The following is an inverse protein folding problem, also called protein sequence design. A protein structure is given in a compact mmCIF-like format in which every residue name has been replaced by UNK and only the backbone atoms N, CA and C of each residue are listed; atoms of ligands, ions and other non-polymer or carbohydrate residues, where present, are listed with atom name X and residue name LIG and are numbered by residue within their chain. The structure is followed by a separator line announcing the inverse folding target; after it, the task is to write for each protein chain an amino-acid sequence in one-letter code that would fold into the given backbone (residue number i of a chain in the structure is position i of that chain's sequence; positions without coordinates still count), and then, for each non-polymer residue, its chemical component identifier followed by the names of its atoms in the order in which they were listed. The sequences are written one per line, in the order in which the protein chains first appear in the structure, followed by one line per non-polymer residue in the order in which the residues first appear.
data_IF_929594858932
#
_entry.id   IF_929594858932
#
_cell.length_a   1.000
_cell.length_b   1.000
_cell.length_c   1.000
_cell.angle_alpha   90.00
_cell.angle_beta   90.00
_cell.angle_gamma   90.00
#
_symmetry.space_group_name_H-M   'P 1'
#
loop_
_entity.id
_entity.type
_entity.pdbx_description
1 polymer ?
#
# COMPACT_ATOMS: atom_id res chain seq x y z
N UNK A 1 -0.10 12.60 4.31
CA UNK A 1 -0.50 11.48 5.00
C UNK A 1 -1.95 11.04 4.31
N UNK A 2 -2.51 9.88 4.37
CA UNK A 2 -3.89 9.47 4.03
C UNK A 2 -4.05 8.63 2.50
N UNK A 3 -5.49 8.25 2.27
CA UNK A 3 -5.12 7.20 1.33
C UNK A 3 -6.62 7.66 0.16
N UNK A 4 -6.49 9.21 -0.18
CA UNK A 4 -7.05 9.61 -1.04
C UNK A 4 -6.61 10.98 -1.80
N UNK A 5 -5.21 11.54 -0.98
CA UNK A 5 -4.59 12.71 -1.80
C UNK A 5 -5.16 13.82 -1.90
N UNK A 6 -6.55 13.88 -1.60
CA UNK A 6 -6.97 15.18 -1.32
C UNK A 6 -6.32 16.77 -0.62
N UNK A 7 -5.24 16.04 0.82
CA UNK A 7 -5.65 16.95 2.03
C UNK A 7 -3.89 17.50 1.33
N UNK A 8 -3.28 17.18 0.00
CA UNK A 8 -2.60 17.71 -0.77
C UNK A 8 -2.48 19.33 0.03
N UNK A 9 -1.19 20.35 0.03
CA UNK A 9 -0.99 21.60 0.24
C UNK A 9 -1.05 22.19 -1.01
N UNK A 10 -0.82 21.56 -1.87
CA UNK A 10 -0.77 22.38 -3.48
C UNK A 10 -2.00 22.01 -4.20
N UNK A 11 -3.42 21.36 -3.53
CA UNK A 11 -4.38 21.23 -4.23
C UNK A 11 -4.42 19.50 -4.31
N UNK A 12 -5.83 19.51 -4.61
CA UNK A 12 -6.76 17.73 -4.24
C UNK A 12 -5.76 17.58 -5.58
N UNK A 13 -5.88 15.94 -5.50
CA UNK A 13 -5.57 14.80 -6.95
C UNK A 13 -7.19 14.48 -7.14
N UNK A 14 -6.75 14.77 -8.62
CA UNK A 14 -8.51 13.99 -8.89
C UNK A 14 -8.03 12.88 -9.84
N UNK A 15 -8.82 12.12 -9.95
CA UNK A 15 -8.56 10.89 -10.71
C UNK A 15 -9.36 11.21 -12.22
N UNK A 16 -8.73 10.93 -13.04
CA UNK A 16 -8.99 11.24 -14.74
C UNK A 16 -10.22 10.48 -14.94
N UNK A 17 -10.82 9.67 -14.40
CA UNK A 17 -12.04 9.04 -14.32
C UNK A 17 -13.43 10.52 -14.03
N UNK A 18 -12.61 11.32 -13.34
CA UNK A 18 -13.78 12.25 -13.10
C UNK A 18 -13.99 13.28 -14.49
N UNK A 19 -15.83 13.68 -14.32
CA UNK A 19 -16.43 13.77 -15.65
C UNK A 19 -16.01 15.55 -15.26
N UNK A 20 -15.56 15.99 -16.51
CA UNK A 20 -14.97 17.71 -16.26
C UNK A 20 -15.77 18.68 -15.59
N UNK A 21 -17.44 18.18 -15.47
CA UNK A 21 -18.24 19.28 -14.87
C UNK A 21 -18.56 18.88 -13.39
N UNK A 22 -17.77 17.68 -13.13
CA UNK A 22 -17.69 17.49 -11.24
C UNK A 22 -16.51 17.88 -11.24
N UNK A 23 -15.14 18.24 -11.98
CA UNK A 23 -14.02 18.44 -11.28
C UNK A 23 -13.67 19.17 -10.26
N UNK A 24 -14.07 19.87 -10.05
CA UNK A 24 -14.00 21.26 -8.89
C UNK A 24 -14.96 20.90 -8.27
N UNK A 25 -15.81 20.26 -7.87
CA UNK A 25 -16.93 19.76 -6.86
C UNK A 25 -16.99 18.81 -6.43
N UNK A 26 -17.30 17.69 -7.39
CA UNK A 26 -17.70 16.33 -6.85
C UNK A 26 -16.33 14.89 -7.40
N UNK A 27 -15.15 15.32 -7.58
CA UNK A 27 -14.12 14.56 -8.12
C UNK A 27 -14.13 13.16 -7.62
N UNK A 28 -13.81 11.87 -8.43
CA UNK A 28 -13.59 10.81 -8.24
C UNK A 28 -11.94 11.08 -7.61
N UNK A 29 -12.16 10.46 -6.51
CA UNK A 29 -10.67 10.08 -5.60
C UNK A 29 -9.69 9.42 -5.98
N UNK A 30 -8.95 9.50 -6.06
CA UNK A 30 -7.63 8.51 -6.95
C UNK A 30 -6.95 7.65 -6.22
N UNK A 31 -7.37 7.72 -4.96
CA UNK A 31 -6.43 6.95 -3.63
C UNK A 31 -5.10 7.57 -2.70
N UNK A 32 -4.89 7.61 -2.10
CA UNK A 32 -3.17 7.62 -2.05
C UNK A 32 -2.50 6.61 -0.93
N UNK A 33 -1.30 7.25 -0.54
CA UNK A 33 -0.81 8.60 -0.85
C UNK A 33 -0.24 9.02 -2.39
N UNK A 34 0.01 8.00 -3.39
CA UNK A 34 0.58 8.21 -4.21
C UNK A 34 -0.55 8.87 -5.30
N UNK A 35 -1.39 9.23 -4.94
CA UNK A 35 -2.58 9.57 -6.34
C UNK A 35 -2.25 10.30 -7.69
N UNK A 36 -1.57 11.10 -7.08
CA UNK A 36 -0.56 12.33 -8.13
C UNK A 36 -0.10 11.04 -9.34
N UNK A 37 0.97 9.75 -8.33
CA UNK A 37 1.70 9.34 -9.74
C UNK A 37 0.73 7.96 -10.23
N UNK A 38 -0.41 7.58 -9.53
CA UNK A 38 -1.55 7.05 -10.16
C UNK A 38 -1.80 7.58 -11.42
N UNK A 39 -2.68 8.94 -11.11
CA UNK A 39 -3.50 9.53 -12.47
C UNK A 39 -2.01 9.58 -13.52
N UNK A 40 -0.82 10.42 -12.80
CA UNK A 40 0.08 10.47 -14.10
C UNK A 40 0.04 9.20 -15.34
N UNK A 41 -0.17 8.35 -14.46
CA UNK A 41 0.12 6.77 -15.56
C UNK A 41 -1.05 6.51 -16.23
N UNK A 42 -2.46 6.64 -15.57
CA UNK A 42 -3.54 6.64 -15.84
C UNK A 42 -3.83 7.41 -17.14
N UNK A 43 -3.93 8.38 -16.90
CA UNK A 43 -3.89 9.49 -18.27
C UNK A 43 -2.80 9.64 -19.09
N UNK A 44 -2.01 8.78 -19.10
CA UNK A 44 -0.51 8.67 -19.82
C UNK A 44 0.32 9.38 -19.87
N UNK A 45 0.48 10.76 -19.05
CA UNK A 45 1.25 12.08 -18.36
C UNK A 45 2.73 11.01 -18.44
N UNK A 46 2.81 10.03 -18.09
CA UNK A 46 3.61 9.25 -17.77
C UNK A 46 3.66 7.40 -18.22
N UNK A 47 4.81 7.04 -18.37
CA UNK A 47 4.58 5.44 -18.85
C UNK A 47 4.78 4.87 -17.39
N UNK A 48 4.92 5.07 -16.15
CA UNK A 48 5.74 4.69 -14.81
C UNK A 48 5.67 6.21 -14.28
N UNK A 49 5.28 5.69 -13.39
CA UNK A 49 5.76 6.94 -11.75
C UNK A 49 6.58 5.92 -10.42
N UNK A 50 6.61 6.66 -9.98
CA UNK A 50 7.50 6.27 -8.43
C UNK A 50 6.42 6.50 -7.70
N UNK A 51 6.13 5.43 -6.19
CA UNK A 51 5.57 5.42 -4.98
C UNK A 51 6.15 5.59 -4.56
N UNK A 52 5.53 5.59 -2.98
CA UNK A 52 5.82 4.89 -1.71
C UNK A 52 4.66 4.05 -1.21
N UNK A 53 5.03 2.88 -0.53
CA UNK A 53 3.67 1.73 -0.33
C UNK A 53 4.03 1.87 1.22
N UNK A 54 3.93 2.17 2.25
CA UNK A 54 3.87 2.38 3.70
C UNK A 54 2.75 1.13 4.28
N UNK A 55 1.34 1.02 3.84
CA UNK A 55 0.51 0.55 4.09
C UNK A 55 -0.69 0.54 3.26
N UNK A 56 -0.53 0.54 1.90
CA UNK A 56 -1.33 0.65 0.77
C UNK A 56 -0.96 1.57 -0.32
N UNK A 57 -0.18 3.24 0.20
CA UNK A 57 -0.10 3.58 -0.66
C UNK A 57 0.61 4.28 -1.87
N UNK A 58 0.39 2.75 -2.58
CA UNK A 58 0.64 2.74 -4.15
C UNK A 58 -0.50 1.44 -4.54
N UNK A 59 -0.54 0.19 -3.71
CA UNK A 59 -1.56 -0.38 -4.13
C UNK A 59 -3.23 0.12 -4.48
N UNK A 60 -4.02 0.56 -3.01
CA UNK A 60 -5.03 1.34 -3.34
C UNK A 60 -5.42 2.55 -4.25
N UNK A 61 -4.76 3.22 -4.27
CA UNK A 61 -3.86 4.20 -5.86
C UNK A 61 -4.26 3.32 -7.16
N UNK A 62 -3.57 2.47 -7.35
CA UNK A 62 -3.35 1.60 -8.25
C UNK A 62 -4.89 0.89 -8.79
N UNK A 63 -5.50 0.22 -7.76
CA UNK A 63 -6.73 -0.45 -7.40
C UNK A 63 -7.95 0.85 -8.47
N UNK A 64 -8.06 2.06 -7.64
CA UNK A 64 -8.81 2.71 -7.68
C UNK A 64 -8.62 3.69 -9.18
N UNK A 65 -7.57 3.37 -10.05
CA UNK A 65 -7.56 4.69 -11.14
C UNK A 65 -7.28 3.22 -12.43
N UNK A 66 -7.67 1.90 -11.70
CA UNK A 66 -7.47 0.64 -12.91
C UNK A 66 -5.77 0.67 -13.45
N UNK A 67 -4.83 0.34 -12.67
CA UNK A 67 -3.42 0.18 -13.42
C UNK A 67 -2.94 -0.37 -12.33
N UNK A 68 -1.59 -1.01 -12.67
CA UNK A 68 -0.75 -1.81 -12.29
C UNK A 68 0.09 -1.08 -10.90
N UNK A 69 0.17 -1.29 -9.52
CA UNK A 69 0.78 -0.75 -8.27
C UNK A 69 1.61 -1.97 -7.40
N UNK A 70 2.91 -1.97 -7.55
CA UNK A 70 3.55 -2.90 -6.88
C UNK A 70 4.28 -2.19 -6.04
N UNK A 71 4.23 -2.81 -4.71
CA UNK A 71 4.91 -2.89 -3.93
C UNK A 71 6.15 -4.06 -3.33
N UNK A 72 7.85 -3.71 -3.88
CA UNK A 72 8.45 -5.07 -3.92
C UNK A 72 8.64 -5.34 -2.15
N UNK A 73 9.24 -6.39 -2.36
CA UNK A 73 9.92 -6.83 -0.86
C UNK A 73 10.94 -5.73 -0.17
N UNK A 74 10.65 -5.71 1.08
CA UNK A 74 11.12 -4.38 1.53
C UNK A 74 12.37 -4.53 1.96
N UNK A 75 12.99 -3.48 1.54
CA UNK A 75 14.54 -3.02 1.56
C UNK A 75 15.07 -3.86 -0.06
N UNK A 76 14.07 -4.14 -0.70
CA UNK A 76 14.89 -4.60 -2.18
C UNK A 76 15.21 -3.44 -3.05
N UNK A 77 14.40 -2.16 -3.27
CA UNK A 77 14.26 -0.90 -3.69
C UNK A 77 15.17 -0.31 -2.29
N UNK A 78 16.28 0.53 -2.37
CA UNK A 78 16.81 1.53 -1.48
C UNK A 78 15.93 2.80 -1.00
N UNK A 79 15.87 3.51 0.03
CA UNK A 79 15.00 4.28 0.70
C UNK A 79 16.06 5.06 0.47
N UNK A 80 17.22 5.12 0.63
CA UNK A 80 17.86 6.48 0.62
C UNK A 80 17.39 7.78 -0.62
N UNK A 81 16.97 8.91 -0.03
CA UNK A 81 16.77 10.17 -0.67
C UNK A 81 14.84 10.16 -0.36
N UNK A 82 14.18 8.98 0.25
CA UNK A 82 12.75 8.93 0.52
C UNK A 82 12.74 9.47 1.91
N UNK A 83 11.04 10.55 1.70
CA UNK A 83 11.18 11.02 2.85
C UNK A 83 10.63 10.40 3.61
N UNK A 84 11.05 9.41 4.99
CA UNK A 84 10.57 8.58 5.36
C UNK A 84 9.23 8.97 6.46
N UNK A 85 7.95 7.99 6.14
CA UNK A 85 6.95 8.48 7.13
C UNK A 85 7.13 7.20 8.52
N UNK A 86 7.18 6.21 7.72
CA UNK A 86 7.83 4.59 8.52
C UNK A 86 8.85 4.02 8.53
N UNK A 87 9.90 4.18 8.99
CA UNK A 87 11.18 3.18 8.79
C UNK A 87 10.95 1.95 8.16
N UNK A 88 10.42 0.87 9.04
CA UNK A 88 10.24 -0.04 9.28
C UNK A 88 9.00 -0.55 8.02
N UNK A 89 8.27 0.24 7.54
CA UNK A 89 7.29 -0.27 6.59
C UNK A 89 7.14 0.17 5.43
N UNK A 90 7.88 1.68 4.96
CA UNK A 90 8.45 2.33 4.24
C UNK A 90 9.01 1.74 2.70
N UNK A 91 8.42 1.32 1.98
CA UNK A 91 8.88 0.89 -0.05
C UNK A 91 9.03 1.30 -0.72
N UNK A 92 9.81 2.23 -1.18
CA UNK A 92 9.57 2.42 -2.59
C UNK A 92 9.15 1.42 -3.91
N UNK A 93 8.04 1.93 -4.64
CA UNK A 93 7.38 1.45 -5.08
C UNK A 93 6.79 1.63 -6.24
N UNK A 94 6.09 0.94 -7.48
CA UNK A 94 6.00 1.36 -8.85
C UNK A 94 4.76 1.58 -9.53
N UNK A 95 4.52 2.22 -10.28
CA UNK A 95 3.25 2.46 -10.77
C UNK A 95 3.41 2.17 -12.36
N UNK A 96 1.92 1.04 -13.50
CA UNK A 96 2.70 1.16 -14.58
C UNK A 96 1.13 0.93 -15.30
N UNK A 97 1.31 0.89 -16.21
CA UNK A 97 -0.22 0.00 -17.23
C UNK A 97 -0.16 -1.40 -17.12
N UNK A 98 1.06 -2.05 -17.05
CA UNK A 98 1.24 -3.60 -16.71
C UNK A 98 2.58 -4.21 -16.59
N UNK A 99 2.52 -5.28 -15.91
CA UNK A 99 3.36 -6.16 -14.91
C UNK A 99 4.72 -5.99 -15.57
N UNK A 100 4.79 -5.55 -16.16
CA UNK A 100 6.05 -6.13 -17.42
C UNK A 100 6.72 -4.86 -16.88
N UNK A 101 6.38 -3.98 -17.71
CA UNK A 101 6.31 -2.44 -16.96
C UNK A 101 6.90 -2.07 -15.43
N UNK A 102 6.44 -2.82 -14.59
CA UNK A 102 6.47 -2.51 -12.90
C UNK A 102 8.00 -3.64 -13.20
N UNK A 103 8.31 -4.72 -13.66
CA UNK A 103 9.33 -6.12 -14.00
C UNK A 103 10.15 -5.26 -14.22
N UNK A 104 9.95 -4.64 -15.76
CA UNK A 104 11.35 -3.79 -16.22
C UNK A 104 12.25 -3.26 -14.98
N UNK A 105 11.40 -2.31 -14.74
CA UNK A 105 11.64 -0.94 -13.54
C UNK A 105 12.28 -1.36 -12.45
N UNK A 106 11.79 -2.42 -11.85
CA UNK A 106 12.14 -3.60 -10.20
C UNK A 106 13.42 -3.92 -10.49
N UNK A 107 14.09 -4.50 -12.24
CA UNK A 107 14.94 -5.23 -12.74
C UNK A 107 16.17 -3.85 -12.57
N UNK A 108 15.76 -2.52 -12.84
CA UNK A 108 16.70 -1.44 -13.24
C UNK A 108 16.96 -0.66 -11.43
N UNK A 109 15.92 -0.90 -10.85
CA UNK A 109 16.01 0.00 -9.47
C UNK A 109 16.65 -1.12 -8.10
N UNK A 110 16.36 -2.39 -8.18
CA UNK A 110 17.12 -3.52 -7.19
C UNK A 110 18.09 -3.45 -7.17
N UNK A 111 18.57 -3.32 -5.93
CA UNK A 111 20.20 -3.68 -5.58
C UNK A 111 20.23 -3.07 -3.69
N UNK A 112 21.87 -3.96 -3.55
CA UNK A 112 22.18 -2.93 -2.49
C UNK A 112 22.44 -1.45 -2.58
N UNK A 113 22.43 -0.59 -1.81
CA UNK A 113 22.85 0.39 -1.61
C UNK A 113 23.52 0.69 -0.79
N UNK A 114 25.12 1.71 -0.56
CA UNK A 114 25.80 1.46 0.61
C UNK A 114 25.22 2.93 1.21
N UNK A 115 24.49 3.60 1.18
CA UNK A 115 23.55 4.64 1.87
C UNK A 115 22.12 4.06 2.39
N UNK A 116 21.81 3.05 2.41
CA UNK A 116 20.67 2.31 3.11
C UNK A 116 21.33 1.24 3.15
N UNK A 117 21.46 1.23 4.42
CA UNK A 117 21.79 0.12 5.59
C UNK A 117 20.74 -1.17 5.87
N UNK A 118 19.27 -0.81 5.36
CA UNK A 118 18.26 -1.43 5.38
C UNK A 118 18.02 -2.54 3.69
N UNK A 119 18.88 -1.66 2.82
CA UNK A 119 18.89 -2.15 1.70
C UNK A 119 19.43 -3.68 1.60
N UNK A 120 19.10 -4.56 0.78
CA UNK A 120 19.20 -5.90 0.63
C UNK A 120 19.33 -6.09 -0.70
N UNK A 121 20.34 -7.45 -0.90
CA UNK A 121 21.13 -7.90 -2.04
C UNK A 121 20.37 -8.74 -3.21
N UNK A 122 20.43 -8.57 -4.62
CA UNK A 122 19.46 -9.36 -5.58
C UNK A 122 19.35 -10.81 -5.59
N UNK A 123 20.65 -11.09 -4.84
CA UNK A 123 20.78 -12.73 -4.43
C UNK A 123 19.74 -12.88 -3.94
N UNK A 124 19.18 -12.66 -3.19
CA UNK A 124 18.32 -13.09 -2.19
C UNK A 124 16.93 -13.77 -3.28
N UNK A 125 17.09 -13.01 -4.32
CA UNK A 125 15.72 -12.36 -5.38
C UNK A 125 15.50 -14.03 -6.03
N UNK A 126 14.47 -14.47 -6.10
CA UNK A 126 13.77 -15.68 -6.73
C UNK A 126 13.45 -14.95 -8.00
N UNK A 127 14.26 -15.74 -9.51
CA UNK A 127 14.03 -15.13 -10.91
C UNK A 127 12.67 -16.36 -10.39
N UNK A 128 11.91 -15.86 -11.90
CA UNK A 128 10.48 -16.80 -12.26
C UNK A 128 10.91 -17.06 -13.80
N UNK A 129 11.13 -18.14 -13.89
CA UNK A 129 11.23 -18.52 -14.94
C UNK A 129 10.53 -19.57 -16.00
N UNK A 130 9.10 -19.69 -15.25
CA UNK A 130 7.54 -20.03 -15.10
C UNK A 130 7.30 -19.55 -16.77
N UNK A 131 6.79 -19.96 -17.24
CA UNK A 131 5.65 -20.00 -18.72
C UNK A 131 4.45 -20.02 -18.76
N UNK A 132 4.02 -20.62 -17.61
CA UNK A 132 2.67 -20.94 -17.36
C UNK A 132 1.82 -20.97 -15.69
N UNK A 133 1.16 -20.52 -15.54
CA UNK A 133 0.05 -20.58 -14.28
C UNK A 133 -0.15 -22.07 -13.52
N UNK A 134 0.11 -23.19 -14.52
CA UNK A 134 -0.23 -24.32 -14.43
C UNK A 134 0.23 -24.89 -12.93
N UNK A 135 -0.38 -25.42 -11.81
CA UNK A 135 0.31 -26.22 -10.81
C UNK A 135 0.97 -25.19 -9.81
N UNK A 136 0.26 -23.72 -10.06
CA UNK A 136 0.57 -22.68 -9.03
C UNK A 136 -0.52 -22.98 -8.16
N UNK A 137 0.10 -22.97 -6.75
CA UNK A 137 -1.06 -22.91 -5.59
C UNK A 137 -1.17 -21.63 -5.10
N UNK A 138 -2.95 -21.07 -5.04
CA UNK A 138 -2.95 -19.75 -5.06
C UNK A 138 -4.08 -19.26 -3.50
N UNK A 139 -3.36 -19.19 -2.43
CA UNK A 139 -4.46 -18.99 -1.41
C UNK A 139 -5.33 -17.63 -0.96
N UNK A 140 -6.60 -18.27 -0.70
CA UNK A 140 -7.52 -17.09 -0.52
C UNK A 140 -7.78 -16.82 0.95
N UNK A 141 -7.02 -16.10 1.96
CA UNK A 141 -7.50 -15.63 3.20
C UNK A 141 -9.05 -15.94 3.54
N UNK A 142 -9.51 -16.36 4.27
CA UNK A 142 -11.14 -16.37 5.05
C UNK A 142 -11.06 -15.44 5.81
N UNK A 143 -10.09 -14.74 6.51
CA UNK A 143 -10.05 -13.79 7.15
C UNK A 143 -10.44 -12.22 5.96
N UNK A 144 -10.37 -12.10 5.28
CA UNK A 144 -10.47 -11.38 4.38
C UNK A 144 -12.06 -11.08 3.86
N UNK A 145 -12.68 -11.68 4.04
CA UNK A 145 -14.22 -12.12 4.06
C UNK A 145 -15.20 -11.63 5.13
N UNK A 146 -14.77 -9.96 5.48
CA UNK A 146 -15.57 -9.24 6.49
C UNK A 146 -16.53 -8.60 5.92
N UNK A 147 -17.59 -7.84 6.90
CA UNK A 147 -18.06 -6.62 6.78
C UNK A 147 -18.22 -6.07 5.90
N UNK A 148 -16.83 -5.26 6.10
CA UNK A 148 -16.42 -4.25 4.94
C UNK A 148 -16.16 -4.55 3.46
N UNK A 149 -16.57 -5.37 3.16
CA UNK A 149 -15.93 -5.77 1.63
C UNK A 149 -17.19 -6.12 0.84
N UNK A 150 -17.33 -4.99 0.12
CA UNK A 150 -18.67 -4.94 -0.65
C UNK A 150 -18.53 -5.77 -2.22
N UNK A 151 -19.64 -6.04 -2.34
CA UNK A 151 -20.13 -6.55 -3.31
C UNK A 151 -19.17 -6.68 -5.12
N UNK A 152 -18.90 -5.67 -5.26
CA UNK A 152 -18.00 -5.51 -6.54
C UNK A 152 -16.88 -5.83 -6.38
N UNK A 153 -16.27 -5.73 -5.55
CA UNK A 153 -14.79 -5.97 -4.65
C UNK A 153 -14.80 -7.66 -4.71
N UNK A 154 -16.05 -7.89 -4.30
CA UNK A 154 -16.36 -9.56 -4.01
C UNK A 154 -16.30 -10.88 -5.12
N UNK A 155 -17.04 -10.02 -6.34
CA UNK A 155 -17.56 -10.47 -7.16
C UNK A 155 -15.97 -10.67 -8.27
N UNK A 156 -15.15 -9.30 -8.52
CA UNK A 156 -14.06 -9.14 -8.91
C UNK A 156 -13.09 -10.28 -8.17
N UNK A 157 -12.78 -10.48 -7.11
CA UNK A 157 -12.11 -11.38 -6.32
C UNK A 157 -12.55 -13.19 -6.81
N UNK A 158 -13.82 -13.67 -6.82
CA UNK A 158 -14.54 -14.33 -7.41
C UNK A 158 -13.95 -14.92 -8.78
N UNK A 159 -14.17 -13.81 -9.64
CA UNK A 159 -14.00 -14.17 -11.05
C UNK A 159 -12.70 -14.44 -10.85
N UNK A 160 -11.38 -13.37 -10.85
CA UNK A 160 -10.29 -13.78 -10.51
C UNK A 160 -9.68 -15.50 -10.03
N UNK A 161 -10.64 -15.77 -9.06
CA UNK A 161 -10.04 -16.97 -8.99
C UNK A 161 -10.70 -17.79 -9.89
N UNK A 162 -11.62 -17.89 -10.47
CA UNK A 162 -12.21 -19.23 -10.92
C UNK A 162 -11.19 -18.96 -12.66
N UNK A 163 -10.82 -17.90 -13.22
CA UNK A 163 -9.74 -17.69 -14.23
C UNK A 163 -8.58 -18.55 -13.61
N UNK A 164 -8.09 -17.97 -12.53
CA UNK A 164 -6.58 -18.77 -12.52
C UNK A 164 -6.94 -20.64 -12.21
N UNK A 165 -8.40 -20.74 -11.55
CA UNK A 165 -8.44 -21.92 -11.29
C UNK A 165 -8.00 -23.02 -13.45
N UNK A 166 -9.07 -21.95 -13.94
CA UNK A 166 -9.43 -22.38 -15.34
C UNK A 166 -7.76 -22.20 -16.16
N UNK A 167 -7.36 -21.43 -15.51
CA UNK A 167 -5.36 -21.65 -16.11
C UNK A 167 -4.88 -22.56 -15.93
N UNK A 168 -5.15 -23.64 -14.56
CA UNK A 168 -4.87 -24.82 -14.26
C UNK A 168 -3.64 -24.54 -12.89
N UNK A 169 -4.45 -23.38 -12.15
CA UNK A 169 -3.63 -23.35 -10.46
C UNK A 169 -4.73 -24.11 -9.89
N UNK A 170 -4.25 -24.25 -8.91
CA UNK A 170 -4.64 -25.12 -7.22
C UNK A 170 -5.25 -23.66 -6.65
N UNK A 171 -6.56 -23.24 -6.55
CA UNK A 171 -6.89 -22.24 -5.31
C UNK A 171 -7.59 -23.05 -4.51
N UNK A 172 -6.64 -22.75 -3.01
CA UNK A 172 -7.94 -22.95 -1.61
C UNK A 172 -7.85 -21.88 -0.88
N UNK A 173 -8.59 -22.10 0.18
CA UNK A 173 -8.97 -21.19 1.32
C UNK A 173 -7.28 -21.35 2.21
N UNK A 174 -6.92 -20.31 2.85
CA UNK A 174 -5.96 -20.38 4.15
C UNK A 174 -6.28 -19.91 4.93
N UNK A 175 -5.95 -19.42 6.43
CA UNK A 175 -6.11 -18.98 7.42
C UNK A 175 -4.59 -18.07 7.66
N UNK A 176 -5.25 -16.87 7.95
CA UNK A 176 -4.52 -15.66 8.30
C UNK A 176 -4.82 -14.79 9.39
N UNK A 177 -4.67 -15.25 10.38
CA UNK A 177 -5.44 -15.31 11.76
C UNK A 177 -5.31 -13.86 12.05
N UNK A 178 -3.81 -13.59 12.29
CA UNK A 178 -3.94 -12.20 12.75
C UNK A 178 -3.89 -10.89 12.27
N UNK A 179 -4.22 -10.96 10.54
CA UNK A 179 -4.14 -10.13 9.78
C UNK A 179 -4.77 -9.07 10.04
N UNK A 180 -6.01 -9.43 10.35
CA UNK A 180 -7.29 -8.32 10.85
C UNK A 180 -6.83 -7.23 11.78
N UNK A 181 -5.81 -7.63 12.52
CA UNK A 181 -5.26 -6.68 13.52
C UNK A 181 -4.28 -6.25 13.20
N UNK A 182 -4.34 -5.86 11.46
CA UNK A 182 -2.69 -5.22 10.83
C UNK A 182 -3.31 -3.46 10.97
N UNK A 183 -4.50 -3.08 10.91
CA UNK A 183 -5.00 -1.89 11.34
C UNK A 183 -4.21 -1.40 12.25
N UNK A 184 -4.67 -1.86 13.60
CA UNK A 184 -4.54 -1.18 14.93
C UNK A 184 -2.65 -1.24 15.46
N UNK A 185 -2.48 -2.40 14.38
CA UNK A 185 -0.89 -2.52 14.94
C UNK A 185 0.02 -1.61 13.30
N UNK A 186 -0.72 -1.44 12.54
CA UNK A 186 -0.51 -0.35 11.65
C UNK A 186 0.04 1.52 12.36
N UNK A 187 -1.06 1.63 12.71
CA UNK A 187 -1.43 2.88 12.99
C UNK A 187 -0.62 2.91 14.74
N UNK A 188 -0.46 2.36 15.54
CA UNK A 188 0.47 2.46 16.63
C UNK A 188 1.61 2.41 16.45
N UNK A 189 2.34 1.53 15.53
CA UNK A 189 3.36 1.62 15.03
C UNK A 189 4.14 2.71 14.01
N UNK A 190 2.95 2.84 13.65
CA UNK A 190 3.39 4.11 11.70
C UNK A 190 3.26 5.73 13.14
N UNK A 191 2.53 5.46 14.24
CA UNK A 191 2.37 7.21 14.43
C UNK A 191 3.54 7.17 15.48
N UNK A 192 4.06 6.12 15.99
CA UNK A 192 5.31 6.22 16.68
C UNK A 192 6.46 6.60 15.80
N UNK A 193 7.16 6.22 14.70
CA UNK A 193 7.59 6.34 13.71
C UNK A 193 7.67 7.42 13.21
N UNK A 194 6.34 7.76 12.90
CA UNK A 194 5.73 9.34 12.18
C UNK A 194 6.30 10.66 13.45
N UNK A 195 6.37 10.19 15.03
CA UNK A 195 6.29 11.22 15.77
C UNK A 195 8.08 11.69 15.85
N UNK A 196 8.63 10.38 15.56
CA UNK A 196 10.12 10.83 15.33
C UNK A 196 10.58 10.88 13.94
N UNK A 197 10.30 10.33 13.07
CA UNK A 197 11.04 10.47 11.69
C UNK A 197 10.83 12.05 11.78
N UNK A 198 9.54 12.89 12.48
CA UNK A 198 8.95 14.50 11.72
C UNK A 198 9.66 15.26 12.63
N UNK A 199 10.50 14.84 13.90
CA UNK A 199 10.93 15.79 14.92
C UNK A 199 11.71 16.80 14.12
N UNK A 200 12.72 16.14 12.98
CA UNK A 200 13.31 17.16 12.07
C UNK A 200 13.14 18.28 11.09
N UNK A 201 11.63 18.19 11.45
CA UNK A 201 11.32 19.14 10.53
C UNK A 201 11.03 20.34 11.70
N UNK A 202 11.79 21.66 11.82
CA UNK A 202 12.05 22.35 12.95
C UNK A 202 12.32 23.99 12.43
N UNK A 203 12.25 23.64 11.03
CA UNK A 203 12.78 25.20 10.51
C UNK A 203 14.51 25.77 11.33
N UNK A 204 14.78 25.17 11.13
CA UNK A 204 16.35 25.41 11.68
C UNK A 204 17.65 25.20 10.34
N UNK A 205 17.83 23.98 9.58
CA UNK A 205 18.57 23.47 9.28
C UNK A 205 17.84 23.92 7.44
N UNK A 206 16.34 23.19 7.21
CA UNK A 206 15.91 24.10 5.88
C UNK A 206 14.36 24.00 6.22
N UNK A 207 13.48 23.77 5.03
CA UNK A 207 12.13 24.07 5.26
C UNK A 207 11.41 25.12 5.51
N UNK A 208 10.14 25.16 5.97
CA UNK A 208 9.03 26.72 6.39
C UNK A 208 10.15 26.75 8.11
N UNK A 209 10.48 28.52 8.16
CA UNK A 209 10.74 28.79 8.98
C UNK A 209 9.72 30.09 9.24
N UNK A 210 9.23 30.40 10.61
CA UNK A 210 8.55 31.50 11.67
C UNK A 210 9.47 32.44 11.80
N UNK A 211 9.57 33.75 11.48
CA UNK A 211 10.16 34.65 11.97
C UNK A 211 9.78 35.39 13.37
N UNK A 212 10.12 36.09 13.67
CA UNK A 212 9.90 37.33 15.40
C UNK A 212 9.59 36.52 16.19
N UNK A 213 9.90 35.00 16.56
CA UNK A 213 9.82 34.53 17.58
C UNK A 213 10.79 35.21 18.85
N UNK A 214 10.88 35.16 20.09
CA UNK A 214 11.52 35.21 20.98
C UNK A 214 12.16 34.55 21.80
N UNK A 215 11.39 33.17 21.74
CA UNK A 215 12.48 32.14 22.40
C UNK A 215 12.37 30.95 21.31
N UNK A 216 13.71 30.01 21.84
CA UNK A 216 13.99 28.60 20.67
C UNK A 216 12.53 28.09 21.09
N UNK A 217 11.73 27.61 22.12
CA UNK A 217 10.59 26.78 22.27
C UNK A 217 9.51 27.19 21.24
N UNK A 218 9.32 28.72 21.13
CA UNK A 218 8.23 29.23 20.55
C UNK A 218 8.54 29.35 18.62
N UNK A 219 9.98 29.33 18.74
CA UNK A 219 10.36 29.30 17.30
C UNK A 219 10.08 27.52 16.82
N UNK A 220 10.34 27.04 17.60
CA UNK A 220 9.84 25.68 16.77
C UNK A 220 8.50 25.09 17.21
N UNK A 221 7.83 25.78 18.22
CA UNK A 221 6.58 24.99 18.06
C UNK A 221 5.32 25.80 17.09
N UNK A 222 5.68 27.16 16.65
CA UNK A 222 5.26 28.03 15.48
C UNK A 222 5.42 27.23 13.96
N UNK A 223 7.19 27.04 13.96
CA UNK A 223 7.33 26.37 12.70
C UNK A 223 6.80 25.27 12.24
N UNK A 224 6.69 24.41 13.70
CA UNK A 224 5.78 23.39 13.25
C UNK A 224 4.22 23.25 13.05
N UNK A 225 3.81 24.22 13.38
CA UNK A 225 1.99 24.18 13.98
C UNK A 225 1.85 24.83 12.48
N UNK A 226 2.79 25.64 12.12
CA UNK A 226 1.71 26.11 10.74
C UNK A 226 2.25 25.25 9.53
N UNK A 227 3.43 24.66 9.68
CA UNK A 227 3.59 24.06 8.06
C UNK A 227 3.35 22.61 8.44
N UNK A 228 2.61 22.05 9.44
CA UNK A 228 2.43 20.81 9.05
C UNK A 228 0.53 20.78 9.57
N UNK A 229 -0.05 19.83 8.81
CA UNK A 229 -1.22 20.10 8.57
C UNK A 229 -1.92 19.08 10.16
N UNK A 230 -3.45 19.02 10.19
CA UNK A 230 -3.94 18.40 11.31
C UNK A 230 -3.94 16.80 10.82
N UNK A 231 -3.63 16.22 10.19
CA UNK A 231 -3.65 14.58 9.81
C UNK A 231 -1.78 14.42 10.83
N UNK A 232 -0.87 14.96 10.01
CA UNK A 232 0.27 14.88 10.49
C UNK A 232 0.17 15.66 12.12
N UNK A 233 0.03 16.53 12.54
CA UNK A 233 -0.13 16.93 13.92
C UNK A 233 -0.64 15.70 14.66
N UNK A 234 -1.62 15.27 14.34
CA UNK A 234 -2.36 14.30 15.44
C UNK A 234 -1.72 13.31 15.34
N UNK A 235 -0.93 12.47 14.14
CA UNK A 235 -0.56 11.31 14.03
C UNK A 235 0.79 11.54 15.12
N UNK A 236 1.35 12.83 15.26
CA UNK A 236 2.52 13.08 15.63
C UNK A 236 2.48 12.74 17.25
N UNK A 237 1.25 13.63 17.53
CA UNK A 237 0.75 13.57 19.09
C UNK A 237 0.94 12.03 19.70
N UNK A 238 -0.43 11.36 18.87
CA UNK A 238 -0.52 9.95 19.39
C UNK A 238 0.42 8.67 19.27
N UNK A 239 1.79 9.23 18.31
CA UNK A 239 2.97 8.63 18.12
C UNK A 239 3.64 8.97 19.36
N UNK A 240 3.65 10.66 19.97
CA UNK A 240 4.48 10.93 21.31
C UNK A 240 3.43 10.08 22.40
N UNK A 241 2.01 9.97 22.92
CA UNK A 241 1.38 9.05 23.71
C UNK A 241 2.16 7.89 23.83
N UNK A 242 1.88 7.23 22.60
CA UNK A 242 2.31 5.77 22.46
C UNK A 242 3.62 5.40 22.81
N UNK A 243 4.85 6.19 22.93
CA UNK A 243 6.56 6.01 23.27
C UNK A 243 6.23 6.81 24.43
N UNK A 244 5.35 7.32 25.69
CA UNK A 244 5.51 7.93 26.81
C UNK A 244 5.68 6.46 27.32
N UNK A 245 6.41 6.75 28.80
CA UNK A 245 7.68 5.20 30.04
C UNK A 245 6.40 4.35 30.04
N UNK A 246 5.17 5.66 30.53
CA UNK A 246 3.99 4.61 30.78
C UNK A 246 3.10 3.67 30.34
N UNK A 247 3.15 4.56 29.02
CA UNK A 247 2.35 3.40 27.68
C UNK A 247 3.06 2.63 26.75
N UNK A 248 4.18 2.47 26.67
CA UNK A 248 5.18 2.15 25.35
C UNK A 248 5.31 0.19 25.76
N UNK A 249 4.93 -0.04 26.80
CA UNK A 249 4.76 -1.34 27.23
C UNK A 249 3.52 -1.60 26.85
N UNK A 250 2.77 -0.96 27.19
CA UNK A 250 1.24 -1.08 26.92
C UNK A 250 0.76 -1.28 25.59
N UNK A 251 1.21 -0.28 25.01
CA UNK A 251 1.12 -0.11 22.98
C UNK A 251 1.87 -0.62 21.92
N UNK A 252 3.05 0.47 22.16
CA UNK A 252 4.07 0.08 21.58
C UNK A 252 4.90 -1.18 21.44
N UNK A 253 5.00 -1.90 22.40
CA UNK A 253 6.10 -3.06 22.76
C UNK A 253 4.38 -4.23 22.54
N UNK A 254 3.62 -4.45 22.51
CA UNK A 254 2.30 -4.98 22.22
C UNK A 254 2.14 -5.21 20.42
N UNK A 255 1.98 -3.92 20.03
CA UNK A 255 2.07 -3.75 18.54
C UNK A 255 3.31 -4.44 18.06
N UNK A 256 4.49 -4.26 18.43
CA UNK A 256 5.73 -5.09 17.79
C UNK A 256 5.94 -6.30 17.98
N UNK A 257 4.97 -7.02 18.75
CA UNK A 257 4.37 -8.40 19.31
C UNK A 257 3.28 -9.28 18.37
N UNK A 258 2.46 -8.26 17.92
CA UNK A 258 1.65 -8.63 17.54
C UNK A 258 2.40 -8.56 15.80
N UNK A 259 3.03 -8.09 15.20
CA UNK A 259 3.51 -7.72 14.46
C UNK A 259 4.45 -8.64 13.44
N UNK A 260 5.12 -9.59 14.80
CA UNK A 260 5.76 -10.53 14.86
C UNK A 260 4.41 -12.03 14.06
N UNK A 261 3.27 -11.83 14.84
CA UNK A 261 2.47 -12.26 14.81
C UNK A 261 2.02 -12.76 13.26
N UNK A 262 1.69 -11.41 12.90
CA UNK A 262 1.22 -11.36 11.54
C UNK A 262 2.58 -11.76 10.34
N UNK A 263 3.83 -11.23 10.89
CA UNK A 263 4.47 -12.12 10.04
C UNK A 263 4.90 -13.42 9.79
N UNK A 264 4.67 -14.28 11.04
CA UNK A 264 4.38 -15.67 11.25
C UNK A 264 3.47 -16.33 10.66
N UNK A 265 2.27 -15.40 10.22
CA UNK A 265 0.73 -15.98 9.33
C UNK A 265 1.28 -16.02 7.79
N UNK A 266 2.79 -15.10 7.68
CA UNK A 266 2.60 -15.11 6.05
C UNK A 266 3.85 -16.43 6.03
N UNK A 267 5.21 -16.39 6.96
CA UNK A 267 6.05 -17.60 7.17
C UNK A 267 4.74 -19.03 6.66
N UNK A 268 4.02 -18.94 7.64
CA UNK A 268 3.24 -20.37 7.62
C UNK A 268 2.79 -20.73 6.54
N UNK A 269 2.08 -19.75 5.66
CA UNK A 269 1.08 -19.98 4.44
C UNK A 269 2.00 -20.09 3.54
N UNK A 270 3.53 -19.41 3.10
CA UNK A 270 4.02 -19.48 1.96
C UNK A 270 5.19 -20.49 2.48
N UNK A 271 4.97 -21.46 3.58
CA UNK A 271 5.94 -22.42 4.11
C UNK A 271 6.22 -23.49 2.66
N UNK A 272 7.64 -23.58 2.72
CA UNK A 272 7.74 -25.24 1.35
C UNK A 272 7.54 -26.43 1.74
N UNK A 273 7.16 -26.50 2.89
CA UNK A 273 6.86 -27.86 3.50
C UNK A 273 5.12 -28.00 3.69
N UNK A 274 4.47 -28.99 3.21
CA UNK A 274 3.19 -29.42 3.79
C UNK A 274 2.32 -28.71 2.43
N UNK A 275 1.01 -28.25 2.96
CA UNK A 275 -0.23 -27.48 2.85
C UNK A 275 0.17 -26.24 1.93
N UNK A 276 1.81 -25.28 1.87
CA UNK A 276 1.98 -24.50 1.17
C UNK A 276 1.02 -23.32 0.21
N UNK A 277 1.42 -22.00 0.25
CA UNK A 277 0.80 -21.74 -1.00
C UNK A 277 1.63 -20.90 -1.73
N UNK A 278 2.38 -20.40 -3.16
CA UNK A 278 2.69 -19.51 -4.03
C UNK A 278 2.72 -18.06 -3.96
N UNK A 279 1.30 -17.80 -3.89
CA UNK A 279 0.93 -16.73 -3.84
C UNK A 279 -0.51 -16.48 -2.70
N UNK A 280 -0.52 -15.14 -2.42
CA UNK A 280 -2.55 -14.78 -1.73
C UNK A 280 -3.07 -14.50 -3.08
N UNK A 281 -4.05 -14.45 -3.03
CA UNK A 281 -5.26 -13.67 -4.19
C UNK A 281 -6.16 -12.96 -2.97
N UNK A 282 -6.02 -11.29 -2.67
CA UNK A 282 -6.90 -10.80 -1.97
C UNK A 282 -7.59 -10.00 -2.30
N UNK A 283 -8.69 -9.35 -1.98
CA UNK A 283 -8.84 -7.48 -1.87
C UNK A 283 -7.79 -6.48 -2.11
N UNK A 284 -7.89 -5.75 -2.91
CA UNK A 284 -7.16 -4.33 -2.67
C UNK A 284 -7.83 -3.31 -1.34
N UNK A 285 -8.87 -3.27 -1.76
CA UNK A 285 -9.62 -2.14 -1.29
C UNK A 285 -11.40 -2.48 -0.96
N UNK A 286 -11.78 -1.95 0.21
CA UNK A 286 -13.17 -2.08 0.21
C UNK A 286 -14.44 -2.39 -1.01
N UNK A 287 -14.47 -1.31 -2.14
CA UNK A 287 -14.79 -0.87 -2.83
C UNK A 287 -13.98 -0.54 -3.72
N UNK A 288 -14.81 -0.32 -4.97
CA UNK A 288 -14.49 0.75 -6.17
C UNK A 288 -14.30 2.44 -5.50
N UNK A 289 -13.29 3.02 -6.23
CA UNK A 289 -13.05 4.71 -5.95
C UNK A 289 -14.36 5.39 -6.00
N UNK A 290 -14.73 6.16 -4.50
CA UNK A 290 -15.80 6.93 -4.32
C UNK A 290 -15.82 8.25 -5.51
N UNK A 291 -16.39 8.88 -4.83
CA UNK A 291 -16.75 10.51 -5.15
C UNK A 291 -16.35 11.16 -3.96
N UNK A 292 -15.80 12.49 -4.10
CA UNK A 292 -15.64 13.31 -2.71
C UNK A 292 -16.94 13.64 -1.94
N UNK A 293 -17.66 13.39 -2.79
CA UNK A 293 -19.03 13.81 -1.62
C UNK A 293 -19.44 12.52 -1.22
N UNK A 294 -19.43 11.19 -1.24
CA UNK A 294 -20.05 10.07 -0.48
C UNK A 294 -18.92 9.60 -0.20
N UNK A 295 -17.25 9.85 -0.52
CA UNK A 295 -16.44 9.39 1.07
C UNK A 295 -16.40 10.42 2.04
N UNK A 296 -16.62 12.06 1.77
CA UNK A 296 -17.47 12.51 2.98
C UNK A 296 -18.48 12.22 4.15
N UNK A 297 -19.47 11.47 3.19
CA UNK A 297 -20.39 11.23 4.49
C UNK A 297 -19.48 10.06 5.26
N UNK A 298 -18.88 8.83 4.85
CA UNK A 298 -18.50 8.09 5.53
C UNK A 298 -16.88 7.90 6.21
N UNK A 299 -16.72 9.84 6.11
CA UNK A 299 -14.68 9.95 6.21
C UNK A 299 -14.16 8.70 7.31
N UNK A 300 -14.61 8.88 8.67
CA UNK A 300 -14.12 7.91 9.61
C UNK A 300 -14.09 6.54 9.51
N UNK A 301 -15.14 6.02 9.07
CA UNK A 301 -14.59 4.52 8.60
C UNK A 301 -13.89 4.13 7.57
N UNK A 302 -13.82 4.90 6.51
CA UNK A 302 -13.24 4.83 5.38
C UNK A 302 -11.71 5.24 5.55
N UNK A 303 -11.30 5.82 5.96
CA UNK A 303 -9.84 6.02 6.22
C UNK A 303 -9.18 5.04 7.01
N UNK A 304 -9.96 4.20 7.98
CA UNK A 304 -9.31 3.06 8.77
C UNK A 304 -9.23 1.49 7.86
N UNK A 305 -10.67 1.54 6.77
CA UNK A 305 -11.40 0.19 5.96
C UNK A 305 -10.60 -0.02 4.91
N UNK A 306 -10.21 1.12 3.96
CA UNK A 306 -9.36 1.26 2.84
C UNK A 306 -8.47 0.52 2.87
N UNK A 307 -7.31 0.36 3.54
CA UNK A 307 -6.32 0.09 3.89
C UNK A 307 -6.37 -1.20 4.30
N UNK A 308 -7.18 -1.88 4.93
CA UNK A 308 -7.00 -3.07 6.14
C UNK A 308 -6.67 -4.30 5.01
N UNK A 309 -7.17 -4.21 3.62
CA UNK A 309 -6.48 -5.54 3.04
C UNK A 309 -4.94 -5.28 2.94
N UNK A 310 -4.01 -4.10 2.58
CA UNK A 310 -2.87 -3.87 2.05
C UNK A 310 -1.70 -3.82 2.78
N UNK A 311 -2.43 -3.17 4.45
CA UNK A 311 -1.12 -3.23 5.18
C UNK A 311 -0.14 -4.52 6.03
N UNK A 312 -1.30 -5.47 6.08
CA UNK A 312 -0.20 -7.01 6.49
C UNK A 312 0.84 -7.29 5.09
N UNK A 313 0.91 -7.59 4.30
CA UNK A 313 1.87 -6.95 3.10
C UNK A 313 3.41 -6.23 3.78
N UNK A 314 3.22 -5.03 4.10
CA UNK A 314 4.01 -4.04 4.64
C UNK A 314 4.79 -4.24 6.27
N UNK A 315 3.70 -5.31 6.94
CA UNK A 315 3.92 -6.00 8.18
C UNK A 315 5.13 -7.13 8.16
N UNK A 316 5.01 -7.60 6.91
CA UNK A 316 5.67 -8.79 6.68
C UNK A 316 6.93 -8.73 5.69
N UNK A 317 6.77 -7.33 5.02
CA UNK A 317 7.63 -7.11 4.18
C UNK A 317 7.81 -7.74 3.17
N UNK A 318 6.52 -8.47 2.55
CA UNK A 318 6.44 -9.27 1.65
C UNK A 318 5.98 -8.47 0.33
N UNK A 319 6.06 -8.81 -0.82
CA UNK A 319 6.08 -8.01 -1.86
C UNK A 319 4.29 -8.60 -2.59
N UNK A 320 3.75 -7.01 -3.15
CA UNK A 320 2.44 -7.24 -3.24
C UNK A 320 2.22 -6.34 -4.45
N UNK A 321 1.21 -7.18 -5.37
CA UNK A 321 1.16 -6.11 -6.78
C UNK A 321 -0.55 -6.05 -6.63
N UNK A 322 -0.88 -4.45 -7.03
CA UNK A 322 -2.59 -4.58 -7.20
C UNK A 322 -2.86 -4.31 -8.67
N UNK A 323 -3.32 -5.71 -9.16
CA UNK A 323 -3.34 -5.70 -10.62
C UNK A 323 -4.88 -5.17 -10.79
N UNK A 324 -5.73 -4.32 -11.85
CA UNK A 324 -6.43 -4.32 -12.73
C UNK A 324 -7.42 -5.29 -13.32
N UNK A 325 -8.59 -5.76 -12.67
CA UNK A 325 -9.23 -6.97 -13.19
C UNK A 325 -10.91 -6.48 -13.87
N UNK A 326 -11.12 -5.94 -14.00
CA UNK A 326 -12.80 -5.11 -14.78
C UNK A 326 -12.74 -4.10 -13.37
N UNK A 327 -14.01 -3.42 -14.08
CA UNK A 327 -14.76 -2.52 -13.71
C UNK A 327 -16.15 -2.98 -13.03
N UNK A 328 -16.65 -2.05 -11.90
CA UNK A 328 -17.75 -2.08 -11.22
C UNK A 328 -18.79 -1.83 -11.96
N UNK A 329 -20.41 -2.16 -11.26
CA UNK A 329 -21.44 -1.46 -12.45
C UNK A 329 -21.26 0.21 -12.44
N UNK A 330 -20.81 0.86 -11.55
CA UNK A 330 -20.53 2.39 -11.86
C UNK A 330 -19.55 2.80 -12.83
N UNK A 331 -19.01 2.02 -13.61
CA UNK A 331 -18.06 1.66 -14.78
C UNK A 331 -16.37 2.32 -13.80
N UNK A 332 -15.76 2.35 -12.71
CA UNK A 332 -15.05 2.49 -12.07
C UNK A 332 -14.01 1.18 -12.11
N UNK A 333 -13.10 0.91 -12.05
CA UNK A 333 -11.84 -0.01 -12.26
C UNK A 333 -12.22 -0.68 -10.28
N UNK A 334 -11.90 -1.74 -10.45
CA UNK A 334 -11.86 -3.21 -9.54
C UNK A 334 -10.60 -3.61 -9.67
N UNK A 335 -9.84 -2.96 -8.80
CA UNK A 335 -8.01 -4.45 -8.77
C UNK A 335 -8.34 -5.73 -7.60
N UNK A 336 -7.24 -6.30 -7.88
CA UNK A 336 -7.65 -7.56 -7.00
C UNK A 336 -6.00 -7.29 -6.67
N UNK A 337 -5.48 -7.88 -5.42
CA UNK A 337 -4.03 -7.96 -4.96
C UNK A 337 -3.16 -9.58 -5.05
N UNK A 338 -2.10 -9.33 -5.32
CA UNK A 338 -1.16 -10.70 -5.33
C UNK A 338 -0.15 -10.15 -4.40
N UNK A 339 -0.40 -11.24 -3.57
CA UNK A 339 1.02 -11.53 -2.27
C UNK A 339 1.85 -12.60 -2.87
N UNK A 340 2.73 -12.31 -3.13
CA UNK A 340 4.33 -13.25 -2.97
C UNK A 340 5.17 -13.92 -1.69
N UNK A 341 5.99 -15.07 -1.23
CA UNK A 341 7.12 -15.30 -0.26
C UNK A 341 7.82 -13.64 -0.50
N UNK A 342 8.77 -13.43 0.61
CA UNK A 342 9.69 -12.48 0.40
C UNK A 342 10.60 -13.16 -0.75
N UNK A 343 11.07 -12.03 -1.28
CA UNK A 343 12.16 -12.10 -2.66
C UNK A 343 11.38 -12.96 -3.62
N UNK A 344 10.44 -13.43 -4.03
CA UNK A 344 9.31 -13.83 -4.98
C UNK A 344 8.81 -13.09 -5.67
N UNK A 345 9.25 -11.13 -6.18
CA UNK A 345 8.36 -10.15 -6.48
C UNK A 345 8.16 -10.86 -7.78
N UNK A 346 9.30 -11.56 -8.62
CA UNK A 346 8.75 -11.95 -9.78
C UNK A 346 8.11 -12.65 -10.27
N UNK A 347 7.53 -13.55 -9.26
CA UNK A 347 6.76 -14.49 -9.67
C UNK A 347 5.13 -13.49 -8.93
N UNK A 348 5.00 -12.78 -8.16
CA UNK A 348 3.99 -11.86 -7.49
C UNK A 348 3.65 -11.36 -8.72
N UNK A 349 4.43 -10.62 -9.81
CA UNK A 349 4.41 -9.96 -11.52
C UNK A 349 3.94 -10.91 -11.88
N UNK A 350 4.21 -11.88 -12.18
CA UNK A 350 4.04 -12.72 -13.19
C UNK A 350 2.90 -13.01 -13.11
N UNK A 351 1.94 -13.70 -11.86
CA UNK A 351 0.69 -13.87 -11.66
C UNK A 351 -0.20 -12.86 -12.11
N UNK A 352 0.00 -11.73 -11.68
CA UNK A 352 -0.53 -10.82 -11.92
C UNK A 352 -1.02 -10.08 -12.97
N UNK A 353 0.18 -10.06 -13.90
CA UNK A 353 -0.06 -9.53 -15.77
C UNK A 353 -0.28 -11.07 -15.94
N UNK A 354 -0.15 -12.62 -15.93
CA UNK A 354 -1.35 -13.22 -16.59
C UNK A 354 -2.68 -13.50 -16.43
N UNK A 355 -2.86 -13.34 -15.22
CA UNK A 355 -4.19 -12.54 -14.13
C UNK A 355 -5.01 -11.49 -15.32
N UNK A 356 -4.17 -10.32 -15.16
CA UNK A 356 -4.89 -9.08 -16.00
C UNK A 356 -5.12 -9.40 -17.40
N UNK A 357 -3.92 -10.33 -18.14
CA UNK A 357 -4.68 -10.52 -19.97
C UNK A 357 -5.82 -11.22 -19.91
N UNK A 358 -5.81 -12.66 -18.99
CA UNK A 358 -7.01 -13.28 -18.93
C UNK A 358 -8.65 -12.45 -18.47
N UNK A 359 -8.35 -11.84 -17.98
CA UNK A 359 -9.37 -10.77 -17.68
C UNK A 359 -9.82 -9.87 -18.83
N UNK A 360 -8.77 -9.21 -19.32
CA UNK A 360 -9.32 -8.36 -20.83
C UNK A 360 -9.56 -9.35 -22.07
N UNK A 361 -9.81 -10.43 -22.33
CA UNK A 361 -10.37 -11.15 -22.92
C UNK A 361 -11.41 -11.55 -22.81
N UNK A 362 -12.35 -10.99 -22.09
CA UNK A 362 -13.79 -11.44 -21.12
C UNK A 362 -14.64 -10.25 -21.55
#
# INVERSE_FOLDING_TARGET
MGSTSFRSFYGAVRSGLTLSEDVENDWIIPGGSSGGSAVAVQVGIARIALGSDTGGSTRNPAAFNGIFGFKPTYGLLSRHGLVPLTNSMDCPSILARSAEDCKLFLDVMKGRDSFDSTSVDTKRCVANERKSLKGLVIGIPKEYFNDVLYPSVLRALNRSALKLEAAGCIVKEVSMKYTEQSIVCYHILGECDVASNMARYDGVSYGYRQFGEKSLDAMYSSCRSQSLNDVVKNRILAGNYFLLKENREKYFEKAVRLRRLIAKDFQRVFSTDGDGVHALLTPVTSDSAASMRDWRKEQFQRDWVDDFYTQPANMAGAPAVSAPVGLCKKGRPVGVQLISNIFEDDLCLFIAGELHRMMEED
#
